data_IF_067085469392
#
_entry.id   IF_067085469392
#
_cell.length_a   1.000
_cell.length_b   1.000
_cell.length_c   1.000
_cell.angle_alpha   90.00
_cell.angle_beta   90.00
_cell.angle_gamma   90.00
#
_symmetry.space_group_name_H-M   'P 1'
#
loop_
_entity.id
_entity.type
_entity.pdbx_description
1 polymer ?
#
# COMPACT_ATOMS: atom_id res chain seq x y z
N UNK A 1 -19.80 12.74 -53.75
CA UNK A 1 -19.36 11.97 -52.37
C UNK A 1 -18.32 12.73 -51.90
N UNK A 2 -18.79 13.85 -50.92
CA UNK A 2 -19.23 13.65 -49.82
C UNK A 2 -18.27 14.11 -48.72
N UNK A 3 -18.11 15.16 -48.44
CA UNK A 3 -17.77 16.73 -47.13
C UNK A 3 -17.21 15.78 -46.00
N UNK A 4 -16.68 16.79 -45.42
CA UNK A 4 -16.53 17.42 -44.01
C UNK A 4 -15.07 17.46 -43.74
N UNK A 5 -14.30 18.79 -43.71
CA UNK A 5 -14.14 19.51 -42.76
C UNK A 5 -12.67 19.16 -41.34
N UNK A 6 -11.82 18.99 -41.25
CA UNK A 6 -11.49 20.60 -41.30
C UNK A 6 -11.59 20.79 -39.98
N UNK A 7 -11.28 20.02 -38.76
CA UNK A 7 -11.10 20.63 -37.06
C UNK A 7 -9.39 20.28 -36.78
N UNK A 8 -8.63 21.23 -37.12
CA UNK A 8 -6.93 21.33 -36.16
C UNK A 8 -7.75 22.20 -35.00
N UNK A 9 -7.11 21.87 -34.00
CA UNK A 9 -6.58 22.98 -32.57
C UNK A 9 -7.18 24.11 -32.80
N UNK A 10 -8.00 24.16 -31.25
CA UNK A 10 -8.01 25.52 -30.32
C UNK A 10 -8.38 25.42 -29.06
N UNK A 11 -7.84 24.76 -27.97
CA UNK A 11 -8.68 24.61 -27.05
C UNK A 11 -7.32 24.59 -25.89
N UNK A 12 -6.59 25.76 -25.76
CA UNK A 12 -6.80 26.41 -24.81
C UNK A 12 -6.64 26.29 -23.33
N UNK A 13 -5.38 26.56 -23.13
CA UNK A 13 -4.57 26.44 -21.76
C UNK A 13 -5.91 27.05 -20.82
N UNK A 14 -6.01 26.08 -19.84
CA UNK A 14 -6.29 26.36 -18.35
C UNK A 14 -5.60 25.04 -17.43
N UNK A 15 -5.08 25.64 -16.78
CA UNK A 15 -4.44 25.02 -15.94
C UNK A 15 -3.39 25.52 -15.00
N UNK A 16 -3.31 27.31 -14.86
CA UNK A 16 -2.51 27.80 -13.85
C UNK A 16 -2.42 27.20 -12.56
N UNK A 17 -0.80 27.71 -12.19
CA UNK A 17 -0.48 27.35 -10.71
C UNK A 17 -1.25 28.07 -9.61
N UNK A 18 -1.52 27.66 -8.31
CA UNK A 18 -0.97 28.26 -7.47
C UNK A 18 -1.68 27.96 -5.83
N UNK A 19 -0.92 27.00 -5.59
CA UNK A 19 -1.02 27.55 -4.04
C UNK A 19 -2.27 27.59 -2.44
N UNK A 20 -1.79 27.39 -1.39
CA UNK A 20 -1.61 26.29 -0.34
C UNK A 20 -2.40 25.92 0.76
N UNK A 21 -2.03 24.60 0.88
CA UNK A 21 -2.18 24.45 2.68
C UNK A 21 -3.40 24.29 3.02
N UNK A 22 -4.72 23.15 3.35
CA UNK A 22 -5.34 22.56 4.15
C UNK A 22 -4.52 21.70 4.92
N UNK A 23 -3.70 21.70 5.60
CA UNK A 23 -3.24 20.56 6.57
C UNK A 23 -4.49 19.42 6.93
N UNK A 24 -4.57 18.37 6.52
CA UNK A 24 -4.54 17.39 7.30
C UNK A 24 -4.06 17.03 8.45
N UNK A 25 -4.03 17.04 9.70
CA UNK A 25 -2.86 16.30 10.54
C UNK A 25 -2.84 15.32 10.31
N UNK A 26 -2.04 14.78 10.42
CA UNK A 26 -0.86 13.49 10.18
C UNK A 26 -1.21 12.81 11.07
N UNK A 27 -2.48 12.01 10.99
CA UNK A 27 -2.55 11.11 12.45
C UNK A 27 -1.41 10.51 12.37
N UNK A 28 -0.76 10.72 13.42
CA UNK A 28 0.20 9.71 13.71
C UNK A 28 0.11 8.82 14.30
N UNK A 29 0.13 7.16 14.00
CA UNK A 29 -0.02 5.63 14.48
C UNK A 29 -0.04 5.73 16.18
N UNK A 30 -1.21 5.85 16.77
CA UNK A 30 -0.82 5.47 17.91
C UNK A 30 -1.03 3.93 18.42
N UNK A 31 -0.27 3.28 18.02
CA UNK A 31 -0.09 1.93 17.87
C UNK A 31 1.42 1.52 18.24
N UNK A 32 2.12 2.14 18.88
CA UNK A 32 3.66 1.41 19.69
C UNK A 32 3.57 1.76 20.90
N UNK A 33 2.56 1.82 21.95
CA UNK A 33 2.87 1.86 23.01
C UNK A 33 2.21 0.61 24.02
N UNK A 34 2.65 -0.48 23.62
CA UNK A 34 2.02 -1.55 24.23
C UNK A 34 2.70 -3.12 24.54
N UNK A 35 4.05 -2.62 23.34
CA UNK A 35 5.12 -3.68 23.65
C UNK A 35 6.23 -3.83 24.36
N UNK A 36 6.28 -2.75 25.71
CA UNK A 36 7.49 -2.46 26.37
C UNK A 36 7.09 -2.89 27.90
N UNK A 37 5.45 -3.53 27.99
CA UNK A 37 5.23 -3.47 29.75
C UNK A 37 4.99 -5.67 29.59
N UNK A 38 6.50 -5.92 29.33
CA UNK A 38 6.09 -7.39 29.77
C UNK A 38 7.89 -7.95 30.20
N UNK A 39 8.12 -7.58 31.62
CA UNK A 39 8.98 -8.85 31.98
C UNK A 39 8.50 -8.41 33.68
N UNK A 40 7.90 -7.99 34.81
CA UNK A 40 7.89 -7.41 35.91
C UNK A 40 8.43 -9.41 36.61
N UNK A 41 8.81 -9.76 37.27
CA UNK A 41 9.19 -11.20 38.00
C UNK A 41 7.72 -10.82 39.07
N UNK A 42 7.29 -11.94 38.50
CA UNK A 42 5.92 -12.54 39.56
C UNK A 42 6.77 -12.49 41.26
N UNK A 43 6.38 -11.66 41.51
CA UNK A 43 6.93 -11.73 43.36
C UNK A 43 6.30 -13.44 43.92
N UNK A 44 6.70 -14.38 44.63
CA UNK A 44 6.07 -14.95 45.35
C UNK A 44 5.11 -14.89 45.67
N UNK A 45 3.70 -15.70 44.64
CA UNK A 45 2.50 -15.50 45.11
C UNK A 45 1.89 -15.97 46.71
N UNK A 46 1.57 -14.96 47.52
CA UNK A 46 0.62 -15.19 48.80
C UNK A 46 0.18 -16.24 48.56
N UNK A 47 0.27 -17.64 49.22
CA UNK A 47 -1.08 -18.71 49.26
C UNK A 47 -2.11 -18.68 49.82
N UNK A 48 -2.38 -17.49 51.04
CA UNK A 48 -3.07 -17.37 51.39
C UNK A 48 -4.20 -16.06 50.79
N UNK A 49 -3.58 -15.71 49.99
CA UNK A 49 -4.83 -14.52 48.82
C UNK A 49 -5.83 -15.09 47.83
N UNK A 50 -7.33 -14.95 49.03
CA UNK A 50 -8.14 -15.36 48.44
C UNK A 50 -8.86 -14.25 47.72
N UNK A 51 -8.98 -15.00 46.69
CA UNK A 51 -9.63 -14.12 45.95
C UNK A 51 -10.52 -13.53 46.39
N UNK A 52 -11.22 -11.91 45.71
CA UNK A 52 -12.06 -11.39 46.43
C UNK A 52 -13.26 -11.92 45.44
N UNK A 53 -14.48 -12.30 45.80
CA UNK A 53 -16.11 -12.47 44.68
C UNK A 53 -15.86 -11.05 43.42
N UNK A 54 -15.58 -9.84 44.28
CA UNK A 54 -15.63 -8.91 43.24
C UNK A 54 -14.18 -8.78 42.46
N UNK A 55 -13.62 -9.94 42.53
CA UNK A 55 -12.55 -9.65 41.52
C UNK A 55 -12.64 -11.00 40.45
N UNK A 56 -13.82 -11.80 40.48
CA UNK A 56 -14.27 -12.83 39.97
C UNK A 56 -15.47 -12.03 38.90
N UNK A 57 -16.06 -11.15 39.13
CA UNK A 57 -16.94 -10.20 37.79
C UNK A 57 -16.30 -9.50 37.47
N UNK A 58 -15.01 -8.76 37.49
CA UNK A 58 -14.05 -8.22 36.42
C UNK A 58 -13.25 -8.61 35.78
N UNK A 59 -13.20 -10.57 35.88
CA UNK A 59 -12.52 -11.59 35.31
C UNK A 59 -13.69 -12.00 34.27
N UNK A 60 -15.10 -11.84 34.78
CA UNK A 60 -16.13 -12.08 33.56
C UNK A 60 -16.05 -11.75 32.67
N UNK A 61 -15.76 -10.43 32.80
CA UNK A 61 -16.22 -9.22 31.62
C UNK A 61 -14.84 -8.97 30.73
N UNK A 62 -13.99 -9.36 31.50
CA UNK A 62 -12.87 -9.80 30.68
C UNK A 62 -12.64 -11.15 30.02
N UNK A 63 -13.15 -12.43 30.00
CA UNK A 63 -13.17 -13.46 29.65
C UNK A 63 -13.96 -13.25 28.50
N UNK A 64 -15.26 -12.38 28.44
CA UNK A 64 -16.35 -11.92 27.55
C UNK A 64 -15.88 -11.15 26.55
N UNK A 65 -14.95 -10.14 26.84
CA UNK A 65 -14.40 -9.63 25.70
C UNK A 65 -12.84 -10.44 24.98
N UNK A 66 -12.41 -11.84 25.63
CA UNK A 66 -11.07 -12.53 25.17
C UNK A 66 -11.99 -13.54 24.47
N UNK A 67 -13.60 -13.47 24.71
CA UNK A 67 -14.48 -14.63 23.54
C UNK A 67 -15.25 -13.88 22.20
N UNK A 68 -14.59 -12.67 22.50
CA UNK A 68 -15.47 -11.83 21.19
C UNK A 68 -15.04 -12.04 20.10
N UNK A 69 -13.88 -12.55 19.57
CA UNK A 69 -13.37 -13.06 18.20
C UNK A 69 -12.99 -14.65 18.17
N UNK A 70 -14.06 -14.44 16.77
CA UNK A 70 -14.53 -15.94 16.46
C UNK A 70 -12.77 -16.06 15.96
N UNK A 71 -11.74 -17.21 16.32
CA UNK A 71 -10.69 -17.36 15.78
C UNK A 71 -10.95 -17.74 14.40
N UNK A 72 -11.78 -18.42 14.02
CA UNK A 72 -12.08 -18.37 12.29
C UNK A 72 -12.28 -17.29 11.76
N UNK A 73 -12.87 -16.41 12.20
CA UNK A 73 -12.94 -14.71 11.44
C UNK A 73 -11.58 -13.93 11.79
N UNK A 74 -10.86 -14.28 13.30
CA UNK A 74 -9.46 -13.51 12.80
C UNK A 74 -8.78 -14.75 11.85
N UNK A 75 -8.54 -15.53 12.02
CA UNK A 75 -8.14 -16.91 10.45
C UNK A 75 -8.54 -16.09 9.01
N UNK A 76 -9.67 -15.49 9.05
CA UNK A 76 -10.06 -15.24 7.66
C UNK A 76 -9.27 -14.07 7.68
N UNK A 77 -9.63 -13.02 8.58
CA UNK A 77 -8.97 -11.48 7.92
C UNK A 77 -7.93 -11.26 7.96
N UNK A 78 -6.87 -12.23 8.54
CA UNK A 78 -5.30 -12.38 8.21
C UNK A 78 -5.06 -12.81 7.02
N UNK A 79 -5.85 -13.67 6.43
CA UNK A 79 -5.40 -14.29 5.64
C UNK A 79 -5.52 -13.16 4.04
N UNK A 80 -6.97 -12.56 4.38
CA UNK A 80 -7.37 -11.24 3.60
C UNK A 80 -5.99 -10.00 3.24
N UNK A 81 -5.79 -9.79 4.93
CA UNK A 81 -5.01 -8.86 5.02
C UNK A 81 -3.83 -9.21 4.24
N UNK A 82 -2.91 -10.50 3.91
CA UNK A 82 -2.15 -11.32 3.39
C UNK A 82 -2.10 -10.87 2.34
N UNK A 83 -3.44 -11.01 1.47
CA UNK A 83 -3.24 -11.12 0.31
C UNK A 83 -3.37 -9.39 -0.34
N UNK A 84 -4.00 -8.36 0.52
CA UNK A 84 -4.07 -7.37 0.52
C UNK A 84 -2.44 -6.83 0.33
N UNK A 85 -1.75 -7.28 1.42
CA UNK A 85 -0.10 -7.07 1.65
C UNK A 85 0.58 -7.25 0.40
N UNK A 86 -0.01 -8.51 -0.37
CA UNK A 86 1.00 -9.23 -1.62
C UNK A 86 0.34 -8.41 -2.77
N UNK A 87 -0.62 -7.78 -2.94
CA UNK A 87 -1.19 -7.16 -3.92
C UNK A 87 -0.46 -5.66 -4.13
N UNK A 88 0.02 -4.50 -2.51
CA UNK A 88 0.56 -4.03 -2.84
C UNK A 88 1.96 -3.94 -2.69
N UNK A 89 2.21 -4.77 -2.63
CA UNK A 89 3.81 -5.30 -3.01
C UNK A 89 4.22 -5.39 -4.14
N UNK A 90 3.33 -6.05 -5.07
CA UNK A 90 3.64 -6.50 -6.10
C UNK A 90 3.54 -5.45 -7.18
N UNK A 91 2.45 -4.10 -6.89
CA UNK A 91 1.83 -3.09 -7.55
C UNK A 91 3.22 -2.05 -6.97
N UNK A 92 3.47 -2.22 -6.06
CA UNK A 92 4.98 -0.92 -5.64
C UNK A 92 6.24 -1.22 -6.68
N UNK A 93 6.33 -3.11 -6.52
CA UNK A 93 7.04 -3.16 -7.40
C UNK A 93 7.43 -3.15 -8.84
N UNK A 94 6.10 -3.05 -9.46
CA UNK A 94 5.72 -2.80 -10.71
C UNK A 94 5.82 -1.37 -10.83
N UNK A 95 5.17 -0.39 -10.12
CA UNK A 95 6.11 1.02 -10.31
C UNK A 95 7.61 1.16 -10.12
N UNK A 96 8.13 0.51 -9.35
CA UNK A 96 9.83 1.02 -9.28
C UNK A 96 10.62 0.59 -10.26
N UNK A 97 9.97 -0.89 -10.97
CA UNK A 97 10.68 -1.31 -12.24
C UNK A 97 10.42 -0.62 -13.30
N UNK A 98 9.03 0.48 -13.11
CA UNK A 98 8.51 0.43 -14.68
C UNK A 98 9.51 2.25 -14.79
N UNK A 99 9.66 2.81 -13.82
CA UNK A 99 10.41 3.74 -13.16
C UNK A 99 12.01 3.93 -13.50
N UNK A 100 12.86 2.59 -13.11
CA UNK A 100 13.93 1.87 -13.44
C UNK A 100 13.71 2.24 -15.11
N UNK A 101 13.09 1.82 -15.54
CA UNK A 101 12.95 1.05 -17.02
C UNK A 101 12.89 2.38 -18.18
N UNK A 102 11.83 3.23 -17.62
CA UNK A 102 12.05 4.96 -18.25
C UNK A 102 13.73 5.32 -18.12
N UNK A 103 14.02 5.45 -16.94
CA UNK A 103 15.55 5.60 -16.58
C UNK A 103 16.79 5.18 -17.71
N UNK A 104 16.50 3.55 -17.86
CA UNK A 104 17.31 3.01 -19.13
C UNK A 104 16.65 3.54 -20.35
N UNK A 105 15.64 3.62 -20.99
CA UNK A 105 15.53 4.34 -22.40
C UNK A 105 15.34 5.70 -22.30
N UNK A 106 15.33 6.54 -21.45
CA UNK A 106 16.02 7.87 -21.45
C UNK A 106 17.64 7.87 -21.20
N UNK A 107 18.22 7.26 -20.89
CA UNK A 107 19.68 7.07 -20.65
C UNK A 107 20.44 6.81 -22.23
N UNK A 108 19.67 5.52 -22.87
CA UNK A 108 20.51 4.79 -23.99
C UNK A 108 19.61 5.52 -24.86
N UNK A 109 18.78 6.11 -25.02
CA UNK A 109 18.04 6.75 -26.27
C UNK A 109 17.69 8.02 -26.43
N UNK A 110 18.83 8.76 -25.37
CA UNK A 110 18.75 10.00 -24.87
C UNK A 110 17.22 11.28 -25.06
N UNK A 111 16.48 10.21 -24.18
CA UNK A 111 15.05 11.25 -24.63
C UNK A 111 14.31 11.83 -23.61
N UNK A 112 13.30 12.30 -23.50
CA UNK A 112 12.56 12.93 -22.13
C UNK A 112 11.82 11.61 -21.60
N UNK A 113 11.46 11.85 -20.38
CA UNK A 113 10.79 11.13 -19.43
C UNK A 113 9.24 10.82 -20.56
N UNK A 114 8.25 11.73 -20.96
CA UNK A 114 7.26 11.10 -21.59
C UNK A 114 7.33 10.62 -22.93
N UNK A 115 8.64 10.57 -24.10
CA UNK A 115 9.28 9.96 -24.94
C UNK A 115 9.31 8.00 -24.86
N UNK A 116 10.01 7.75 -23.50
CA UNK A 116 10.48 6.85 -22.76
C UNK A 116 9.38 6.29 -22.39
N UNK A 117 8.31 6.98 -21.70
CA UNK A 117 7.06 6.49 -21.40
C UNK A 117 6.30 5.39 -22.46
N UNK A 118 6.14 6.74 -23.36
CA UNK A 118 5.45 6.62 -24.93
C UNK A 118 6.26 4.93 -25.35
N UNK A 119 7.43 4.65 -25.61
CA UNK A 119 7.98 3.83 -25.87
C UNK A 119 7.59 2.55 -25.01
N UNK A 120 7.63 3.06 -23.75
CA UNK A 120 7.54 1.57 -23.20
C UNK A 120 6.26 1.10 -23.28
N UNK A 121 5.15 1.66 -23.23
CA UNK A 121 3.72 1.69 -23.68
C UNK A 121 3.55 1.34 -24.72
N UNK A 122 4.00 1.92 -25.96
CA UNK A 122 3.52 1.01 -27.17
C UNK A 122 4.61 -0.67 -27.43
N UNK A 123 5.69 -0.76 -26.48
CA UNK A 123 6.05 -1.98 -26.04
C UNK A 123 5.20 -3.14 -26.16
N UNK A 124 4.48 -2.28 -24.73
CA UNK A 124 3.64 -3.39 -24.17
C UNK A 124 2.44 -3.43 -25.14
N UNK A 125 1.67 -2.24 -25.52
CA UNK A 125 0.72 -2.99 -26.46
C UNK A 125 1.06 -3.52 -27.72
N UNK A 126 1.81 -3.92 -28.16
CA UNK A 126 2.71 -4.28 -29.42
C UNK A 126 2.79 -5.98 -28.82
N UNK A 127 2.93 -6.25 -27.45
CA UNK A 127 3.78 -7.65 -27.46
C UNK A 127 2.41 -8.23 -26.60
N UNK A 128 1.09 -7.37 -25.99
CA UNK A 128 0.50 -7.81 -24.99
C UNK A 128 0.63 -8.04 -24.04
N UNK A 129 1.82 -7.62 -23.60
CA UNK A 129 2.35 -7.52 -22.46
C UNK A 129 1.61 -6.65 -21.41
N UNK A 130 1.95 -6.94 -19.81
CA UNK A 130 1.70 -5.81 -19.23
C UNK A 130 2.37 -4.86 -19.38
N UNK A 131 2.57 -3.30 -18.60
CA UNK A 131 3.19 -2.47 -18.43
C UNK A 131 4.98 -3.56 -17.36
N UNK A 132 4.26 -3.69 -15.75
CA UNK A 132 4.79 -4.28 -15.29
C UNK A 132 6.19 -5.45 -16.05
N UNK A 133 5.56 -6.12 -16.30
CA UNK A 133 5.96 -7.09 -17.34
C UNK A 133 7.22 -6.78 -18.37
N UNK A 134 6.61 -5.46 -18.81
CA UNK A 134 8.01 -5.22 -20.19
C UNK A 134 9.03 -4.49 -19.31
N UNK A 135 8.91 -4.05 -18.24
CA UNK A 135 9.51 -2.90 -17.33
C UNK A 135 10.64 -3.91 -16.93
N UNK A 136 10.29 -5.22 -16.25
CA UNK A 136 10.45 -6.57 -15.08
C UNK A 136 12.16 -6.27 -16.76
N UNK A 137 11.42 -7.10 -17.31
CA UNK A 137 12.61 -8.06 -18.67
C UNK A 137 13.31 -7.31 -19.32
N UNK A 138 13.07 -5.20 -19.13
CA UNK A 138 14.14 -4.55 -19.47
C UNK A 138 15.05 -4.30 -18.15
N UNK A 139 14.85 -4.11 -17.03
CA UNK A 139 15.84 -4.11 -16.15
C UNK A 139 16.26 -5.40 -15.25
N UNK A 140 15.68 -6.34 -15.66
CA UNK A 140 16.50 -8.00 -15.53
C UNK A 140 17.27 -8.09 -16.64
N UNK A 141 17.04 -7.50 -17.68
CA UNK A 141 18.26 -7.79 -19.04
C UNK A 141 19.20 -6.76 -19.08
N UNK A 142 19.63 -6.14 -18.52
CA UNK A 142 20.65 -5.38 -17.51
C UNK A 142 21.78 -6.07 -16.45
#
# INVERSE_FOLDING_TARGET
>A
MTRMEGRDAAADSAFGAGHPGTGTPLAAPVAASRAADRAQPAGPADPTHRPDPADADDLADLADLADADDPADLAAEREALRREVAVLRETMAARAAFDMACGIVMATGRCSRPEAVGALLDVARRTGATRGAVARLLVEGI
#
